data_IF_010205106503
#
_entry.id   IF_010205106503
#
_cell.length_a   1.000
_cell.length_b   1.000
_cell.length_c   1.000
_cell.angle_alpha   90.00
_cell.angle_beta   90.00
_cell.angle_gamma   90.00
#
_symmetry.space_group_name_H-M   'P 1'
#
loop_
_entity.id
_entity.type
_entity.pdbx_description
1 polymer ?
#
# COMPACT_ATOMS: atom_id res chain seq x y z
N UNK A 1 -1.71 -2.02 -15.81
CA UNK A 1 -1.84 -3.44 -16.63
C UNK A 1 -3.17 -4.08 -15.80
N UNK A 2 -3.71 -4.77 -16.91
CA UNK A 2 -5.52 -5.04 -16.85
C UNK A 2 -5.20 -6.69 -15.88
N UNK A 3 -3.87 -7.13 -15.68
CA UNK A 3 -4.01 -8.41 -15.16
C UNK A 3 -3.76 -8.18 -13.39
N UNK A 4 -3.25 -6.78 -12.89
CA UNK A 4 -2.76 -6.38 -11.65
C UNK A 4 -4.30 -6.30 -11.04
N UNK A 5 -4.52 -6.81 -10.07
CA UNK A 5 -5.23 -6.70 -8.94
C UNK A 5 -5.90 -5.68 -8.67
N UNK A 6 -4.93 -4.62 -8.57
CA UNK A 6 -4.66 -3.46 -7.70
C UNK A 6 -4.17 -2.16 -8.56
N UNK A 7 -4.91 -1.21 -9.70
CA UNK A 7 -3.84 -0.17 -9.86
C UNK A 7 -4.24 1.06 -9.24
N UNK A 8 -2.96 2.19 -9.01
CA UNK A 8 -3.27 3.60 -8.93
C UNK A 8 -2.88 4.32 -10.49
N UNK A 9 -3.88 5.23 -11.03
CA UNK A 9 -3.56 6.69 -11.45
C UNK A 9 -2.71 7.84 -10.36
N UNK A 10 -1.55 8.20 -10.66
CA UNK A 10 -0.80 8.93 -9.71
C UNK A 10 -0.76 10.20 -10.84
N UNK A 11 -0.56 10.89 -10.43
CA UNK A 11 0.05 12.57 -10.71
C UNK A 11 0.94 12.44 -10.32
N UNK A 12 2.33 13.19 -10.70
CA UNK A 12 3.44 13.66 -10.45
C UNK A 12 3.49 14.99 -9.23
N UNK A 13 3.74 14.63 -8.06
CA UNK A 13 4.14 16.04 -7.16
C UNK A 13 5.61 16.53 -7.05
N UNK A 14 6.33 15.61 -6.57
CA UNK A 14 8.19 15.79 -6.52
C UNK A 14 8.74 14.55 -6.15
N UNK A 15 10.02 15.27 -6.88
CA UNK A 15 11.21 13.72 -6.47
C UNK A 15 12.26 14.82 -5.61
N UNK A 16 12.25 13.72 -4.05
CA UNK A 16 13.36 13.70 -3.76
C UNK A 16 14.56 13.34 -3.51
N UNK A 17 15.42 13.68 -4.03
CA UNK A 17 17.18 13.09 -4.56
C UNK A 17 18.05 13.03 -3.03
N UNK A 18 18.26 11.61 -2.59
CA UNK A 18 19.12 11.90 -2.24
C UNK A 18 20.15 11.22 -2.61
N UNK A 19 21.61 12.05 -2.20
CA UNK A 19 22.67 11.87 -2.83
C UNK A 19 23.52 10.80 -2.04
N UNK A 20 23.72 9.87 -2.17
CA UNK A 20 24.85 8.81 -1.18
C UNK A 20 26.46 9.08 -1.26
N UNK A 21 26.87 10.05 -2.59
CA UNK A 21 28.35 10.56 -1.83
C UNK A 21 29.22 9.92 -3.51
N UNK A 22 28.83 8.39 -3.97
CA UNK A 22 29.49 8.11 -4.83
C UNK A 22 28.32 8.39 -6.40
N UNK A 23 28.99 8.14 -7.53
CA UNK A 23 28.63 8.45 -8.76
C UNK A 23 27.17 7.68 -9.26
N UNK A 24 27.20 6.62 -9.18
CA UNK A 24 26.20 5.39 -9.47
C UNK A 24 24.95 5.44 -8.55
N UNK A 25 25.22 5.14 -7.29
CA UNK A 25 24.09 5.05 -6.20
C UNK A 25 23.58 6.50 -5.73
N UNK A 26 22.21 6.79 -6.29
CA UNK A 26 21.42 7.81 -5.56
C UNK A 26 19.74 7.53 -5.66
N UNK A 27 19.54 7.41 -4.87
CA UNK A 27 17.76 7.04 -4.23
C UNK A 27 17.13 8.49 -4.47
N UNK A 28 16.08 8.02 -5.25
CA UNK A 28 14.78 9.08 -5.26
C UNK A 28 13.83 8.36 -4.83
N UNK A 29 13.23 8.97 -4.03
CA UNK A 29 11.92 9.58 -3.63
C UNK A 29 10.72 9.94 -4.16
N UNK A 30 10.48 9.09 -4.85
CA UNK A 30 8.97 9.92 -6.29
C UNK A 30 7.86 10.22 -5.42
N UNK A 31 7.07 11.23 -5.16
CA UNK A 31 5.94 11.25 -4.75
C UNK A 31 4.93 11.75 -5.36
N UNK A 32 4.21 10.94 -5.25
CA UNK A 32 2.56 10.88 -6.29
C UNK A 32 1.47 11.17 -5.68
N UNK A 33 0.41 11.88 -6.11
CA UNK A 33 -1.04 12.09 -5.65
C UNK A 33 -1.91 11.05 -6.18
N UNK A 34 -2.31 10.03 -5.52
CA UNK A 34 -3.52 9.18 -5.93
C UNK A 34 -4.56 10.09 -6.47
N UNK A 35 -4.57 9.84 -7.93
CA UNK A 35 -5.86 10.76 -8.68
C UNK A 35 -7.38 9.73 -8.56
N UNK A 36 -6.83 8.46 -8.90
CA UNK A 36 -7.75 6.99 -9.12
C UNK A 36 -7.21 5.98 -8.99
N UNK A 37 -8.05 5.04 -7.81
CA UNK A 37 -7.63 3.67 -7.65
C UNK A 37 -8.81 2.88 -7.98
N UNK A 38 -8.28 1.75 -9.06
CA UNK A 38 -9.19 0.84 -9.71
C UNK A 38 -8.70 -0.46 -9.19
N UNK A 39 -9.79 -1.40 -8.47
CA UNK A 39 -10.09 -2.28 -8.44
C UNK A 39 -11.30 -2.73 -8.77
N UNK A 40 -10.94 -4.44 -9.02
CA UNK A 40 -12.02 -5.58 -9.45
C UNK A 40 -13.12 -5.64 -8.53
N UNK A 41 -14.24 -5.24 -8.32
CA UNK A 41 -15.03 -5.06 -7.35
C UNK A 41 -15.48 -6.87 -6.36
N UNK A 42 -14.85 -7.64 -7.17
CA UNK A 42 -14.69 -8.76 -6.96
C UNK A 42 -14.16 -9.22 -5.69
N UNK A 43 -12.54 -8.25 -5.56
CA UNK A 43 -11.99 -8.17 -4.84
C UNK A 43 -12.04 -7.81 -3.39
N UNK A 44 -13.25 -6.39 -3.45
CA UNK A 44 -13.60 -5.79 -2.74
C UNK A 44 -14.68 -6.78 -2.00
N UNK A 45 -14.36 -6.80 -0.32
CA UNK A 45 -15.44 -8.14 0.75
C UNK A 45 -16.74 -6.53 0.82
N UNK A 46 -17.92 -7.32 0.94
CA UNK A 46 -19.09 -7.05 2.25
C UNK A 46 -18.70 -5.85 2.69
N UNK A 47 -17.77 -5.47 3.79
CA UNK A 47 -17.52 -4.42 4.61
C UNK A 47 -16.30 -4.01 4.25
N UNK A 48 -16.26 -3.64 2.94
CA UNK A 48 -15.25 -1.97 1.89
C UNK A 48 -13.94 -2.53 1.93
N UNK A 49 -13.90 -3.67 2.92
CA UNK A 49 -12.04 -4.19 2.70
C UNK A 49 -11.38 -4.84 1.15
N UNK A 50 -10.81 -4.89 1.08
CA UNK A 50 -10.07 -5.46 0.38
C UNK A 50 -10.02 -6.88 0.91
N UNK A 51 -10.39 -7.88 -0.18
CA UNK A 51 -10.00 -9.46 -0.01
C UNK A 51 -8.19 -9.91 -0.92
N UNK A 52 -7.59 -9.69 0.61
CA UNK A 52 -6.36 -9.73 0.33
C UNK A 52 -5.91 -11.16 0.32
N UNK A 53 -6.20 -12.07 0.59
CA UNK A 53 -6.24 -13.07 0.60
C UNK A 53 -6.35 -13.91 -0.65
N UNK A 54 -7.70 -13.05 -1.82
CA UNK A 54 -7.64 -13.32 -2.97
C UNK A 54 -6.37 -12.70 -3.70
N UNK A 55 -6.74 -11.61 -3.32
CA UNK A 55 -5.63 -10.81 -4.24
C UNK A 55 -3.84 -11.75 -3.74
N UNK A 56 -3.60 -12.24 -2.95
CA UNK A 56 -2.31 -12.91 -2.95
C UNK A 56 -1.37 -12.17 -3.07
N UNK A 57 -1.15 -10.67 -2.58
CA UNK A 57 0.17 -9.97 -2.69
C UNK A 57 1.55 -10.50 -2.89
N UNK A 58 2.68 -10.20 -3.63
CA UNK A 58 3.87 -10.40 -3.33
C UNK A 58 4.67 -9.35 -2.67
N UNK A 59 5.29 -10.08 -1.26
CA UNK A 59 6.52 -8.60 -0.78
C UNK A 59 8.05 -8.92 -1.12
N UNK A 60 9.00 -8.13 -1.46
CA UNK A 60 10.45 -8.46 -1.66
C UNK A 60 10.72 -8.75 0.00
N UNK A 61 11.71 -9.58 -0.42
CA UNK A 61 12.11 -9.71 0.90
C UNK A 61 13.61 -9.52 0.67
N UNK A 62 14.88 -10.23 1.42
CA UNK A 62 16.98 -9.93 1.04
C UNK A 62 16.82 -10.71 -0.37
N UNK A 63 18.36 -10.35 -0.85
CA UNK A 63 18.53 -10.77 -1.83
C UNK A 63 17.38 -10.99 -2.91
N UNK A 64 17.19 -12.47 -3.91
CA UNK A 64 16.22 -12.65 -4.97
C UNK A 64 15.09 -13.23 -4.05
N UNK A 65 14.97 -13.31 -2.80
CA UNK A 65 13.63 -13.66 -1.93
C UNK A 65 12.58 -13.52 -2.28
N UNK A 66 11.31 -14.00 -2.28
CA UNK A 66 9.91 -13.34 -2.36
C UNK A 66 8.78 -13.97 -1.49
N UNK A 67 8.06 -13.66 -0.92
CA UNK A 67 7.20 -14.20 -0.13
C UNK A 67 5.66 -14.05 -0.75
N UNK A 68 4.85 -14.89 -0.92
CA UNK A 68 2.92 -14.49 -1.06
C UNK A 68 2.58 -14.33 -0.07
N UNK A 69 1.31 -13.37 0.25
CA UNK A 69 0.58 -13.29 1.56
C UNK A 69 -0.36 -14.57 1.16
N UNK A 70 -0.61 -15.56 1.69
CA UNK A 70 -1.47 -16.46 2.25
C UNK A 70 -2.27 -17.13 3.11
N UNK A 71 -1.52 -15.81 4.03
CA UNK A 71 -2.25 -15.76 5.48
C UNK A 71 -2.46 -14.73 6.39
N UNK A 72 -3.59 -14.45 7.02
CA UNK A 72 -3.59 -12.83 7.43
C UNK A 72 -3.95 -13.28 9.09
N UNK A 73 -4.10 -12.18 9.76
CA UNK A 73 -4.81 -12.14 11.07
C UNK A 73 -4.58 -10.58 11.34
N UNK A 74 -5.89 -10.55 12.42
CA UNK A 74 -6.30 -9.35 12.83
C UNK A 74 -4.94 -8.78 14.10
N UNK A 75 -4.77 -7.73 14.15
CA UNK A 75 -4.39 -7.11 15.36
C UNK A 75 -4.10 -5.42 15.66
N UNK A 76 -5.06 -5.19 16.60
CA UNK A 76 -5.31 -3.58 16.67
C UNK A 76 -4.16 -3.25 17.44
N UNK A 77 -3.42 -2.11 17.39
CA UNK A 77 -2.36 -1.65 18.30
C UNK A 77 -2.70 -1.63 19.66
N UNK A 78 -2.40 -2.29 20.94
CA UNK A 78 -3.09 -2.41 22.10
C UNK A 78 -3.07 -0.87 23.05
N UNK A 79 -2.36 -0.02 22.67
CA UNK A 79 -2.73 1.22 23.49
C UNK A 79 -2.71 2.54 22.43
N UNK A 80 -3.14 2.47 21.15
CA UNK A 80 -3.52 3.24 20.54
C UNK A 80 -5.16 3.90 21.05
N UNK A 81 -5.48 5.19 21.07
CA UNK A 81 -6.73 5.91 21.20
C UNK A 81 -7.63 5.22 19.78
N UNK A 82 -9.01 5.71 20.36
CA UNK A 82 -10.04 5.64 19.12
C UNK A 82 -9.60 6.33 18.09
N UNK A 83 -9.22 7.53 17.94
CA UNK A 83 -8.77 8.19 16.69
C UNK A 83 -7.77 7.88 15.86
N UNK A 84 -6.73 7.44 16.69
CA UNK A 84 -5.50 6.54 16.43
C UNK A 84 -5.77 5.19 15.64
N UNK A 85 -7.03 4.20 15.95
CA UNK A 85 -7.42 3.05 15.27
C UNK A 85 -8.23 3.79 14.12
N UNK A 86 -8.99 4.51 14.30
CA UNK A 86 -9.64 4.85 13.26
C UNK A 86 -8.79 5.80 11.70
N UNK A 87 -7.73 6.65 12.49
CA UNK A 87 -6.42 6.81 11.15
C UNK A 87 -5.72 5.68 10.39
N UNK A 88 -5.48 4.40 11.30
CA UNK A 88 -4.95 3.45 10.74
C UNK A 88 -5.92 2.25 9.77
N UNK A 89 -7.73 2.88 9.85
CA UNK A 89 -8.44 2.23 8.95
C UNK A 89 -9.09 3.19 7.96
N UNK A 90 -7.96 4.26 7.63
CA UNK A 90 -8.33 5.09 6.53
C UNK A 90 -9.75 5.86 6.62
N UNK A 91 -10.32 5.36 7.95
CA UNK A 91 -11.83 6.17 7.90
C UNK A 91 -11.08 7.89 8.06
N UNK A 92 -12.75 8.69 7.35
CA UNK A 92 -12.64 9.92 7.63
C UNK A 92 -13.41 10.07 8.84
N UNK A 93 -12.39 11.63 10.12
CA UNK A 93 -13.27 11.88 10.90
C UNK A 93 -14.85 12.67 11.14
N UNK A 94 -15.39 12.99 9.82
CA UNK A 94 -16.23 13.09 9.20
C UNK A 94 -17.38 12.00 8.60
N UNK A 95 -17.26 11.12 9.47
CA UNK A 95 -18.70 10.05 8.90
C UNK A 95 -18.53 8.53 10.33
#
# INVERSE_FOLDING_TARGET
MKEAPVHFECEYVQTVRISIGDPVSNVDIVIGRVAQVHIDDKLIMDNGKLDIKSIRPIARLGYYDYTVVDKIFEMKAPSASTEELAGLEGRNFDN
#
